data_IF_380462338552
#
_entry.id   IF_380462338552
#
_cell.length_a   1.000
_cell.length_b   1.000
_cell.length_c   1.000
_cell.angle_alpha   90.00
_cell.angle_beta   90.00
_cell.angle_gamma   90.00
#
_symmetry.space_group_name_H-M   'P 1'
#
loop_
_entity.id
_entity.type
_entity.pdbx_description
1 polymer ?
#
# COMPACT_ATOMS: atom_id res chain seq x y z
N UNK A 1 -16.70 -19.47 26.07
CA UNK A 1 -16.98 -19.65 24.70
C UNK A 1 -16.09 -18.38 24.04
N UNK A 2 -14.93 -18.07 24.02
CA UNK A 2 -14.62 -17.31 22.92
C UNK A 2 -14.64 -17.11 21.56
N UNK A 3 -15.94 -16.36 21.01
CA UNK A 3 -16.23 -16.10 19.60
C UNK A 3 -15.03 -15.42 18.68
N UNK A 4 -13.94 -16.11 18.54
CA UNK A 4 -12.73 -15.62 17.06
C UNK A 4 -13.54 -14.85 16.35
N UNK A 5 -14.03 -13.58 16.51
CA UNK A 5 -14.28 -13.01 15.50
C UNK A 5 -13.46 -12.81 13.99
N UNK A 6 -13.99 -13.07 13.19
CA UNK A 6 -13.50 -13.03 11.50
C UNK A 6 -12.60 -12.12 12.08
N UNK A 7 -11.27 -12.12 11.81
CA UNK A 7 -10.23 -10.89 11.45
C UNK A 7 -9.90 -10.77 9.75
N UNK A 8 -10.53 -9.45 9.57
CA UNK A 8 -10.29 -9.32 8.61
C UNK A 8 -8.94 -8.11 8.39
N UNK A 9 -7.36 -9.06 8.35
CA UNK A 9 -7.04 -8.28 7.79
C UNK A 9 -6.61 -7.41 6.66
N UNK A 10 -6.90 -6.07 6.42
CA UNK A 10 -6.72 -5.08 5.44
C UNK A 10 -5.49 -4.83 4.66
N UNK A 11 -5.66 -5.53 3.25
CA UNK A 11 -4.82 -5.14 2.69
C UNK A 11 -4.21 -3.90 1.79
N UNK A 12 -3.45 -3.01 2.25
CA UNK A 12 -2.99 -1.97 1.31
C UNK A 12 -2.05 -1.56 0.37
N UNK A 13 -2.56 -1.11 -0.53
CA UNK A 13 -1.33 -1.15 -1.92
C UNK A 13 -0.66 0.03 -1.72
N UNK A 14 0.49 0.23 -1.89
CA UNK A 14 1.38 1.88 -1.83
C UNK A 14 1.97 1.50 -3.11
N UNK A 15 2.35 2.42 -3.85
CA UNK A 15 2.69 2.17 -5.76
C UNK A 15 3.73 3.31 -5.18
N UNK A 16 5.26 2.49 -6.15
CA UNK A 16 6.49 3.13 -5.88
C UNK A 16 6.68 3.59 -7.04
N UNK A 17 6.32 5.16 -7.59
CA UNK A 17 6.44 6.09 -8.65
C UNK A 17 7.92 6.05 -8.75
N UNK A 18 8.35 6.08 -10.19
CA UNK A 18 9.45 7.14 -10.80
C UNK A 18 9.17 8.54 -10.60
N UNK A 19 8.05 9.13 -10.88
CA UNK A 19 7.78 10.34 -10.78
C UNK A 19 6.47 10.59 -10.05
N UNK A 20 6.41 11.41 -9.25
CA UNK A 20 4.83 11.47 -8.53
C UNK A 20 3.74 12.29 -9.24
N UNK A 21 3.00 12.57 -9.03
CA UNK A 21 1.80 13.72 -8.95
C UNK A 21 2.36 15.06 -8.81
N UNK A 22 3.30 15.30 -7.93
CA UNK A 22 4.19 16.86 -7.81
C UNK A 22 5.27 16.82 -8.73
N UNK A 23 5.69 16.06 -9.38
CA UNK A 23 7.06 16.17 -10.12
C UNK A 23 7.89 15.69 -9.26
N UNK A 24 8.13 15.13 -8.13
CA UNK A 24 9.29 14.63 -7.65
C UNK A 24 9.39 13.48 -8.11
N UNK A 25 10.74 13.17 -8.13
CA UNK A 25 11.49 11.58 -8.63
C UNK A 25 11.12 10.61 -7.75
N UNK A 26 10.76 9.31 -7.49
CA UNK A 26 10.57 8.38 -6.98
C UNK A 26 9.76 8.76 -5.69
N UNK A 27 8.65 8.62 -5.80
CA UNK A 27 7.75 9.35 -4.71
C UNK A 27 6.74 7.38 -4.40
N UNK A 28 6.34 7.55 -3.51
CA UNK A 28 5.77 6.69 -2.57
C UNK A 28 3.79 6.68 -2.74
N UNK A 29 3.34 6.51 -3.04
CA UNK A 29 1.75 6.68 -3.52
C UNK A 29 0.66 5.56 -2.73
N UNK A 30 -0.09 5.84 -1.79
CA UNK A 30 -0.05 7.32 -0.88
C UNK A 30 1.45 7.59 0.15
N UNK A 31 1.65 8.52 0.24
CA UNK A 31 3.28 9.09 1.31
C UNK A 31 2.24 8.86 2.35
N UNK A 32 1.22 8.30 2.91
CA UNK A 32 1.04 8.27 4.39
C UNK A 32 -0.19 7.05 4.58
N UNK A 33 0.41 6.07 5.54
CA UNK A 33 -0.64 4.77 5.78
C UNK A 33 -1.26 4.80 7.07
N UNK A 34 -2.63 5.24 7.64
CA UNK A 34 -2.74 4.56 9.06
C UNK A 34 -3.08 3.14 9.15
N UNK A 35 -2.59 2.25 9.41
CA UNK A 35 -3.05 0.69 9.69
C UNK A 35 -3.16 0.65 11.64
N UNK A 36 -3.69 -0.92 11.31
CA UNK A 36 -3.93 -1.41 12.84
C UNK A 36 -3.16 -2.60 12.68
N UNK A 37 -3.48 -2.87 14.28
CA UNK A 37 -2.33 -4.52 14.39
C UNK A 37 -3.26 -5.78 13.00
N UNK A 38 -2.38 -6.26 12.91
CA UNK A 38 -3.12 -7.08 11.40
C UNK A 38 -3.09 -7.13 10.48
N UNK A 39 -3.18 -5.76 10.05
CA UNK A 39 -2.94 -5.56 8.73
C UNK A 39 -1.86 -5.27 7.76
N UNK A 40 -1.86 -5.57 6.27
CA UNK A 40 -0.69 -5.35 5.42
C UNK A 40 -0.18 -4.63 4.58
N UNK A 41 1.27 -4.04 4.47
CA UNK A 41 0.93 -3.00 3.38
C UNK A 41 2.06 -3.85 2.14
N UNK A 42 1.55 -3.89 0.83
CA UNK A 42 2.28 -4.35 -0.19
C UNK A 42 2.41 -3.73 -0.99
N UNK A 43 3.97 -3.13 -0.79
CA UNK A 43 4.08 -2.49 -2.36
C UNK A 43 4.68 -2.76 -3.30
N UNK A 44 4.15 -2.05 -4.56
CA UNK A 44 3.89 -2.41 -5.85
C UNK A 44 4.54 -1.25 -6.85
N UNK A 45 5.77 -2.70 -7.06
CA UNK A 45 6.61 -1.21 -8.14
C UNK A 45 5.67 -1.11 -9.78
N UNK A 46 5.10 0.07 -9.67
CA UNK A 46 4.71 0.37 -11.06
C UNK A 46 6.04 1.00 -11.77
N UNK A 47 6.61 -0.30 -12.21
CA UNK A 47 7.53 -0.42 -13.81
C UNK A 47 6.48 -0.10 -14.22
N UNK A 48 6.02 0.84 -15.32
CA UNK A 48 5.11 1.03 -16.25
C UNK A 48 5.71 -0.45 -17.60
N UNK A 49 5.88 -1.11 -17.34
CA UNK A 49 5.59 -2.17 -18.46
C UNK A 49 4.60 -2.29 -19.26
N UNK A 50 4.18 -1.33 -19.75
CA UNK A 50 3.31 -1.55 -20.75
C UNK A 50 4.13 -1.55 -22.10
N UNK A 51 4.12 -2.85 -22.28
CA UNK A 51 4.54 -3.56 -23.59
C UNK A 51 3.93 -2.77 -24.91
#
# INVERSE_FOLDING_TARGET
MVLAGAAHAAEIEVKMLNKGSDGVAMVFEPSFVKIVPGDTVKFVSTHEDNA
#
